data_IF_611249051353
#
_entry.id   IF_611249051353
#
_cell.length_a   1.000
_cell.length_b   1.000
_cell.length_c   1.000
_cell.angle_alpha   90.00
_cell.angle_beta   90.00
_cell.angle_gamma   90.00
#
_symmetry.space_group_name_H-M   'P 1'
#
loop_
_entity.id
_entity.type
_entity.pdbx_description
1 polymer ?
#
# COMPACT_ATOMS: atom_id res chain seq x y z
N UNK A 1 -6.01 14.36 9.27
CA UNK A 1 -6.18 12.69 9.25
C UNK A 1 -5.89 11.89 10.58
N UNK A 2 -6.23 11.59 11.86
CA UNK A 2 -5.81 11.32 12.56
C UNK A 2 -4.93 9.81 12.47
N UNK A 3 -4.26 8.98 13.62
CA UNK A 3 -3.39 8.00 13.27
C UNK A 3 -4.23 6.77 13.41
N UNK A 4 -5.56 6.60 13.02
CA UNK A 4 -6.40 5.82 13.14
C UNK A 4 -7.29 5.45 11.78
N UNK A 5 -7.50 6.24 11.31
CA UNK A 5 -8.54 6.60 10.04
C UNK A 5 -8.22 5.38 9.10
N UNK A 6 -9.13 4.73 8.67
CA UNK A 6 -9.02 3.48 7.84
C UNK A 6 -8.39 4.53 6.04
N UNK A 7 -7.77 4.13 5.28
CA UNK A 7 -7.63 4.09 4.00
C UNK A 7 -8.18 3.68 3.04
N UNK A 8 -8.47 2.10 3.60
CA UNK A 8 -8.79 1.62 2.51
C UNK A 8 -10.09 1.02 2.98
N UNK A 9 -11.13 0.97 1.36
CA UNK A 9 -12.72 0.40 1.48
C UNK A 9 -12.32 -0.99 2.18
N UNK A 10 -12.85 -1.83 3.22
CA UNK A 10 -12.36 -3.20 3.79
C UNK A 10 -13.10 -4.09 2.42
N UNK A 11 -14.36 -4.18 1.80
CA UNK A 11 -14.98 -4.51 0.93
C UNK A 11 -13.91 -4.95 -0.32
N UNK A 12 -13.27 -4.19 -0.68
CA UNK A 12 -12.31 -4.17 -1.85
C UNK A 12 -10.91 -5.02 -1.53
N UNK A 13 -10.18 -4.47 0.00
CA UNK A 13 -9.42 -5.44 0.34
C UNK A 13 -9.57 -7.48 0.19
N UNK A 14 -11.39 -6.82 0.96
CA UNK A 14 -11.54 -8.63 1.42
C UNK A 14 -11.68 -9.20 -0.09
N UNK A 15 -12.69 -8.60 -1.39
CA UNK A 15 -12.44 -8.95 -2.56
C UNK A 15 -11.24 -9.41 -3.83
N UNK A 16 -10.15 -8.25 -3.07
CA UNK A 16 -8.46 -8.88 -3.52
C UNK A 16 -7.81 -9.76 -3.19
N UNK A 17 -7.66 -10.04 -1.84
CA UNK A 17 -7.20 -11.49 -1.38
C UNK A 17 -7.74 -12.49 -1.29
N UNK A 18 -9.45 -12.54 -1.43
CA UNK A 18 -10.39 -13.78 -1.80
C UNK A 18 -10.09 -13.94 -3.28
N UNK A 19 -9.89 -13.19 -4.10
CA UNK A 19 -9.90 -13.52 -5.66
C UNK A 19 -8.73 -13.89 -5.93
N UNK A 20 -7.21 -13.53 -5.09
CA UNK A 20 -5.86 -14.33 -5.26
C UNK A 20 -5.66 -15.08 -4.80
N UNK A 21 -6.17 -15.39 -4.11
CA UNK A 21 -5.66 -16.70 -3.15
C UNK A 21 -6.86 -17.61 -2.21
N UNK A 22 -8.01 -17.51 -2.18
CA UNK A 22 -9.26 -17.88 -1.53
C UNK A 22 -9.61 -17.73 0.16
N UNK A 23 -8.70 -16.52 0.50
CA UNK A 23 -8.18 -16.24 1.99
C UNK A 23 -9.42 -15.31 2.33
N UNK A 24 -9.70 -15.21 3.65
CA UNK A 24 -10.25 -13.95 4.84
C UNK A 24 -9.48 -13.27 5.31
N UNK A 25 -8.95 -11.69 4.66
CA UNK A 25 -8.37 -10.96 5.53
C UNK A 25 -9.34 -10.86 7.04
N UNK A 26 -8.00 -10.51 8.14
CA UNK A 26 -8.71 -10.28 9.56
C UNK A 26 -9.26 -8.41 9.58
N UNK A 27 -9.89 -8.18 10.60
CA UNK A 27 -9.78 -6.85 10.31
C UNK A 27 -8.94 -6.13 11.21
N UNK A 28 -7.99 -6.75 11.92
CA UNK A 28 -6.74 -6.47 12.16
C UNK A 28 -5.81 -5.77 11.15
N UNK A 29 -5.84 -6.68 10.14
CA UNK A 29 -5.22 -6.28 9.07
C UNK A 29 -5.11 -4.57 8.12
N UNK A 30 -6.67 -4.50 8.51
CA UNK A 30 -6.75 -2.86 7.70
C UNK A 30 -6.24 -1.66 8.38
N UNK A 31 -5.77 -1.72 9.51
CA UNK A 31 -4.82 -0.70 10.51
C UNK A 31 -3.29 -0.72 9.75
N UNK A 32 -3.22 -2.09 9.33
CA UNK A 32 -1.50 -2.39 8.92
C UNK A 32 -1.56 -1.79 7.66
N UNK A 33 -2.20 -2.34 6.70
CA UNK A 33 -2.44 -1.60 5.42
C UNK A 33 -2.43 0.20 5.30
N UNK A 34 -3.14 0.81 6.19
CA UNK A 34 -3.27 1.78 6.04
C UNK A 34 -2.16 2.77 6.88
N UNK A 35 -1.51 2.29 7.76
CA UNK A 35 -0.53 2.48 8.28
C UNK A 35 0.97 2.79 7.13
N UNK A 36 0.89 1.63 6.06
CA UNK A 36 1.67 1.34 4.97
C UNK A 36 1.43 2.46 4.12
N UNK A 37 0.30 2.90 3.67
CA UNK A 37 -0.31 3.82 2.52
C UNK A 37 -0.19 5.39 3.56
N UNK A 38 0.42 5.18 4.89
CA UNK A 38 0.42 6.86 4.85
C UNK A 38 2.08 7.04 4.90
N UNK A 39 3.05 5.75 4.92
CA UNK A 39 4.10 6.13 5.22
C UNK A 39 4.56 6.43 3.23
N UNK A 40 4.22 5.52 2.51
CA UNK A 40 3.74 5.74 0.78
C UNK A 40 3.35 7.11 0.58
N UNK A 41 2.16 7.69 1.17
CA UNK A 41 1.59 9.05 0.80
C UNK A 41 2.94 9.91 1.59
N UNK A 42 3.39 9.75 2.64
CA UNK A 42 4.25 10.56 3.21
C UNK A 42 5.33 11.31 2.54
N UNK A 43 6.19 9.69 1.75
CA UNK A 43 6.95 10.26 0.86
C UNK A 43 7.03 10.44 -0.41
N UNK A 44 6.10 10.28 -0.77
CA UNK A 44 5.41 11.26 -2.21
C UNK A 44 4.71 12.56 -2.25
N UNK A 45 4.55 12.73 -1.14
CA UNK A 45 4.22 14.14 -0.98
C UNK A 45 5.49 14.53 -0.80
N UNK A 46 7.20 14.29 0.01
CA UNK A 46 8.36 14.53 0.50
C UNK A 46 8.57 14.51 -1.64
N UNK A 47 8.77 13.75 -2.08
CA UNK A 47 9.02 13.52 -3.73
C UNK A 47 8.50 15.01 -4.01
N UNK A 48 7.30 14.79 -4.07
CA UNK A 48 6.83 16.23 -5.04
C UNK A 48 7.05 17.35 -4.36
N UNK A 49 6.81 17.31 -2.98
CA UNK A 49 7.62 18.69 -2.92
C UNK A 49 9.17 19.05 -3.12
N UNK A 50 10.46 18.53 -2.45
CA UNK A 50 11.39 18.52 -3.97
C UNK A 50 11.42 18.87 -5.07
N UNK A 51 10.48 18.27 -5.94
CA UNK A 51 10.40 18.92 -6.92
C UNK A 51 9.45 20.14 -7.98
N UNK A 52 9.27 20.65 -6.31
CA UNK A 52 7.92 22.26 -6.38
C UNK A 52 7.54 22.62 -6.91
N UNK A 53 6.16 21.32 -6.69
CA UNK A 53 5.09 21.06 -6.94
C UNK A 53 4.65 20.76 -5.98
N UNK A 54 2.77 21.80 -6.15
CA UNK A 54 1.74 20.94 -5.37
C UNK A 54 0.98 20.09 -5.41
N UNK A 55 1.15 19.20 -6.59
CA UNK A 55 0.57 18.08 -7.35
C UNK A 55 1.32 16.81 -6.91
N UNK A 56 1.12 16.01 -5.72
CA UNK A 56 1.41 14.79 -6.20
C UNK A 56 1.00 13.89 -7.09
N UNK A 57 2.28 13.38 -7.98
CA UNK A 57 1.77 12.52 -9.55
C UNK A 57 2.29 11.28 -9.39
N UNK A 58 2.24 10.08 -9.43
CA UNK A 58 2.31 8.48 -9.70
C UNK A 58 3.88 8.79 -10.08
N UNK A 59 4.50 9.31 -10.67
CA UNK A 59 5.95 9.30 -10.25
C UNK A 59 6.67 9.23 -8.44
N UNK A 60 5.76 10.25 -8.31
CA UNK A 60 6.72 10.15 -6.81
C UNK A 60 6.14 9.23 -5.99
N UNK A 61 4.86 8.55 -6.05
CA UNK A 61 4.85 7.58 -5.31
C UNK A 61 5.75 6.13 -5.27
N UNK A 62 6.23 6.34 -4.91
CA UNK A 62 7.09 5.17 -4.39
C UNK A 62 6.63 3.41 -5.02
N UNK A 63 8.03 2.86 -5.30
CA UNK A 63 7.47 1.67 -6.26
C UNK A 63 8.00 0.75 -4.93
N UNK A 64 6.64 -0.17 -4.07
CA UNK A 64 7.62 -1.59 -3.54
C UNK A 64 8.66 -1.92 -4.54
N UNK A 65 9.47 -1.76 -4.32
CA UNK A 65 10.38 -3.23 -5.00
C UNK A 65 9.98 -4.37 -5.06
N UNK A 66 9.76 -4.55 -6.09
CA UNK A 66 8.83 -6.04 -6.13
C UNK A 66 9.83 -7.42 -5.51
N UNK A 67 9.42 -7.37 -4.34
CA UNK A 67 10.62 -8.41 -3.93
C UNK A 67 9.68 -9.85 -4.88
N UNK A 68 10.45 -10.33 -5.77
CA UNK A 68 10.05 -11.42 -6.19
C UNK A 68 10.98 -12.17 -5.31
N UNK A 69 10.22 -12.84 -4.68
CA UNK A 69 10.47 -13.93 -3.46
C UNK A 69 11.15 -15.09 -4.46
N UNK A 70 12.18 -15.57 -3.38
CA UNK A 70 13.46 -16.35 -4.28
C UNK A 70 12.39 -17.48 -5.27
N UNK A 71 12.87 -17.30 -6.72
CA UNK A 71 12.34 -17.95 -7.54
C UNK A 71 12.08 -19.30 -7.16
N UNK A 72 10.87 -20.16 -6.91
CA UNK A 72 11.25 -21.78 -6.85
C UNK A 72 12.07 -22.40 -7.41
N UNK A 73 13.06 -22.95 -6.30
CA UNK A 73 14.19 -24.01 -7.32
C UNK A 73 13.54 -25.06 -7.69
N UNK A 74 13.65 -25.00 -9.04
CA UNK A 74 13.32 -26.54 -9.38
C UNK A 74 13.78 -27.76 -8.21
N UNK A 75 12.64 -28.81 -8.61
CA UNK A 75 12.82 -29.86 -7.67
C UNK A 75 13.80 -31.13 -8.19
#
# INVERSE_FOLDING_TARGET
MSEGDILLVASNLTAEVKSASGFNPSDRVLPVLSNALRAICDEAIENARRAERQTVMGRDVPRPERTVGPAAAPR
#
